data_IF_538999693868
#
_entry.id   IF_538999693868
#
_cell.length_a   1.000
_cell.length_b   1.000
_cell.length_c   1.000
_cell.angle_alpha   90.00
_cell.angle_beta   90.00
_cell.angle_gamma   90.00
#
_symmetry.space_group_name_H-M   'P 1'
#
loop_
_entity.id
_entity.type
_entity.pdbx_description
1 polymer ?
#
# COMPACT_ATOMS: atom_id res chain seq x y z
N UNK A 1 -0.58 15.42 -4.25
CA UNK A 1 -1.63 13.72 -5.09
C UNK A 1 -3.26 14.33 -4.32
N UNK A 2 -4.08 14.28 -4.86
CA UNK A 2 -5.74 14.49 -4.27
C UNK A 2 -6.42 13.00 -3.89
N UNK A 3 -6.25 12.96 -2.79
CA UNK A 3 -6.59 11.02 -2.28
C UNK A 3 -7.81 11.18 -2.97
N UNK A 4 -9.07 12.21 -3.65
CA UNK A 4 -10.27 11.45 -3.89
C UNK A 4 -9.86 10.71 -5.16
N UNK A 5 -9.25 11.54 -6.11
CA UNK A 5 -8.58 10.95 -7.28
C UNK A 5 -7.82 9.50 -7.55
N UNK A 6 -7.01 9.03 -6.33
CA UNK A 6 -6.67 7.74 -5.85
C UNK A 6 -7.74 6.74 -5.78
N UNK A 7 -8.99 6.78 -4.77
CA UNK A 7 -10.09 6.39 -4.52
C UNK A 7 -11.30 6.41 -5.70
N UNK A 8 -11.00 7.01 -6.62
CA UNK A 8 -11.96 6.96 -7.98
C UNK A 8 -11.35 6.46 -8.72
N UNK A 9 -10.11 6.48 -9.02
CA UNK A 9 -9.25 5.06 -9.79
C UNK A 9 -9.30 3.80 -9.32
N UNK A 10 -9.73 3.46 -8.39
CA UNK A 10 -9.41 2.09 -7.77
C UNK A 10 -11.03 1.86 -7.53
N UNK A 11 -12.11 2.76 -7.34
CA UNK A 11 -13.35 2.25 -7.32
C UNK A 11 -13.85 2.24 -8.50
N UNK A 12 -13.50 2.93 -9.46
CA UNK A 12 -13.73 2.71 -11.31
C UNK A 12 -13.25 1.44 -11.88
N UNK A 13 -12.54 1.01 -11.29
CA UNK A 13 -11.19 0.12 -12.07
C UNK A 13 -10.44 0.23 -12.93
N UNK A 14 -10.39 2.15 -13.27
CA UNK A 14 -9.41 2.57 -13.97
C UNK A 14 -8.08 2.38 -13.25
N UNK A 15 -7.12 2.72 -14.49
CA UNK A 15 -5.57 2.70 -14.27
C UNK A 15 -5.23 3.54 -12.77
N UNK A 16 -4.20 2.87 -11.98
CA UNK A 16 -3.92 3.77 -10.89
C UNK A 16 -2.43 4.36 -11.15
N UNK A 17 -1.87 5.56 -11.48
CA UNK A 17 -0.03 5.87 -11.40
C UNK A 17 0.52 4.90 -9.85
N UNK A 18 1.36 4.25 -10.07
CA UNK A 18 1.77 3.78 -9.01
C UNK A 18 2.47 4.57 -7.60
N UNK A 19 3.07 5.60 -8.50
CA UNK A 19 3.80 6.95 -8.16
C UNK A 19 2.21 7.45 -7.19
N UNK A 20 1.41 7.89 -7.52
CA UNK A 20 0.26 8.30 -6.74
C UNK A 20 -0.60 7.59 -5.27
N UNK A 21 -0.62 6.18 -5.85
CA UNK A 21 -0.63 5.71 -4.53
C UNK A 21 0.44 5.60 -3.96
N UNK A 22 1.79 5.42 -3.57
CA UNK A 22 2.75 5.74 -3.15
C UNK A 22 2.31 7.05 -2.16
N UNK A 23 2.35 7.91 -2.98
CA UNK A 23 1.88 9.73 -2.02
C UNK A 23 0.71 9.46 -1.44
N UNK A 24 -0.09 8.81 -1.63
CA UNK A 24 -1.02 8.46 -0.88
C UNK A 24 -1.24 7.71 0.37
N UNK A 25 -0.16 6.63 0.41
CA UNK A 25 -0.27 5.81 1.43
C UNK A 25 0.83 6.21 2.71
N UNK A 26 1.96 7.09 1.89
CA UNK A 26 2.69 7.81 2.55
C UNK A 26 2.42 9.12 3.10
N UNK A 27 1.37 10.00 2.84
CA UNK A 27 0.28 10.75 2.95
C UNK A 27 -0.77 10.44 4.05
N UNK A 28 -1.08 9.26 3.99
CA UNK A 28 -1.90 8.61 5.49
C UNK A 28 -0.66 8.33 6.91
N UNK A 29 0.06 7.74 6.39
CA UNK A 29 1.70 7.87 7.23
C UNK A 29 1.85 8.49 8.19
N UNK A 30 2.19 9.88 7.47
CA UNK A 30 1.96 11.35 8.13
C UNK A 30 0.87 11.97 8.34
N UNK A 31 -0.22 11.46 8.15
CA UNK A 31 -1.43 11.87 8.57
C UNK A 31 -2.01 13.22 8.00
N UNK A 32 -1.39 13.26 6.72
CA UNK A 32 -2.09 14.26 5.34
C UNK A 32 -3.23 13.90 5.16
N UNK A 33 -3.62 12.09 4.69
CA UNK A 33 -4.79 11.46 4.00
C UNK A 33 -5.63 11.20 5.20
N UNK A 34 -7.03 11.61 5.65
CA UNK A 34 -7.75 11.42 6.42
C UNK A 34 -8.42 9.72 6.53
N UNK A 35 -8.55 9.48 7.96
CA UNK A 35 -8.79 8.48 8.07
C UNK A 35 -10.14 7.90 7.31
N UNK A 36 -11.47 8.52 6.92
CA UNK A 36 -12.28 8.28 6.03
C UNK A 36 -11.71 8.14 4.82
N UNK A 37 -10.80 8.75 3.89
CA UNK A 37 -10.23 8.65 2.98
C UNK A 37 -9.74 7.37 2.88
N UNK A 38 -8.87 6.98 3.36
CA UNK A 38 -8.06 5.48 3.71
C UNK A 38 -9.37 4.50 3.83
N UNK A 39 -10.26 4.07 4.15
CA UNK A 39 -11.29 3.37 4.78
C UNK A 39 -12.28 3.26 3.39
N UNK A 40 -12.31 4.62 2.47
CA UNK A 40 -13.13 4.62 1.66
C UNK A 40 -12.58 3.96 0.17
N UNK A 41 -10.96 3.96 0.44
CA UNK A 41 -10.01 3.32 -0.55
C UNK A 41 -9.58 2.17 -0.18
N UNK A 42 -9.65 1.14 0.71
CA UNK A 42 -9.94 -0.03 1.35
C UNK A 42 -11.38 -0.66 0.83
N UNK A 43 -12.40 -0.09 1.14
CA UNK A 43 -13.87 -0.13 0.57
C UNK A 43 -13.46 -0.59 -0.85
N UNK A 44 -13.24 0.49 -1.98
CA UNK A 44 -13.08 0.26 -3.23
C UNK A 44 -11.84 -1.08 -3.43
N UNK A 45 -10.98 -1.29 -2.86
CA UNK A 45 -10.07 -2.47 -3.07
C UNK A 45 -10.79 -3.96 -2.64
N UNK A 46 -11.68 -3.67 -1.53
CA UNK A 46 -12.01 -4.40 -0.95
C UNK A 46 -13.10 -5.16 -2.80
N UNK A 47 -14.18 -4.20 -3.12
CA UNK A 47 -14.61 -4.54 -4.30
C UNK A 47 -14.40 -4.78 -5.66
N UNK A 48 -13.08 -4.14 -6.14
CA UNK A 48 -12.64 -4.34 -7.67
C UNK A 48 -11.22 -4.76 -7.72
N UNK A 49 -10.13 -4.51 -6.40
CA UNK A 49 -9.15 -5.38 -6.84
C UNK A 49 -8.20 -4.15 -6.45
N UNK A 50 -7.12 -4.79 -6.32
CA UNK A 50 -5.80 -3.88 -6.86
C UNK A 50 -4.75 -4.47 -8.15
N UNK A 51 -4.59 -3.91 -9.41
CA UNK A 51 -3.19 -4.53 -9.70
C UNK A 51 -2.23 -4.81 -8.90
N UNK A 52 -1.41 -6.00 -10.83
CA UNK A 52 -0.42 -6.08 -9.67
C UNK A 52 0.85 -5.16 -9.02
N UNK A 53 1.23 -3.96 -9.78
CA UNK A 53 1.64 -3.29 -9.86
C UNK A 53 1.52 -2.30 -8.26
N UNK A 54 0.11 -2.15 -8.71
CA UNK A 54 -0.05 -1.43 -7.65
C UNK A 54 -0.24 -2.00 -5.68
N UNK A 55 -0.75 -3.10 -5.90
CA UNK A 55 -0.49 -4.50 -4.73
C UNK A 55 1.24 -4.04 -4.81
N UNK A 56 2.23 -3.95 -5.57
CA UNK A 56 3.37 -4.28 -5.30
C UNK A 56 4.15 -3.16 -4.60
N UNK A 57 3.28 -1.63 -4.68
CA UNK A 57 3.73 -0.58 -4.15
C UNK A 57 2.96 -0.65 -2.88
N UNK A 58 1.93 -1.11 -2.46
CA UNK A 58 1.52 -0.99 -1.45
C UNK A 58 1.57 -1.82 -0.37
N UNK A 59 2.63 -2.72 -1.23
CA UNK A 59 3.40 -4.26 0.06
C UNK A 59 4.47 -3.11 0.47
N UNK A 60 5.49 -2.80 -0.69
CA UNK A 60 6.63 -1.79 -0.21
C UNK A 60 6.41 -0.87 0.80
N UNK A 61 5.45 0.05 0.10
CA UNK A 61 5.72 1.15 1.27
C UNK A 61 5.13 0.67 2.84
N UNK A 62 4.27 -0.19 2.95
CA UNK A 62 3.85 -0.78 4.29
C UNK A 62 5.39 -1.23 4.56
N UNK A 63 5.75 -2.41 3.98
CA UNK A 63 7.32 -2.80 4.78
C UNK A 63 8.54 -2.11 4.77
N UNK A 64 8.78 -0.58 4.10
CA UNK A 64 8.98 0.46 4.55
C UNK A 64 8.71 1.52 5.49
N UNK A 65 7.53 1.49 5.88
CA UNK A 65 7.12 2.95 6.88
C UNK A 65 7.53 2.67 8.41
N UNK A 66 8.49 1.43 8.73
CA UNK A 66 8.98 1.11 9.78
C UNK A 66 10.10 0.47 9.79
N UNK A 67 10.58 -0.17 10.62
CA UNK A 67 12.01 -0.78 10.86
C UNK A 67 12.30 -2.30 10.12
N UNK A 68 13.10 -2.02 9.15
CA UNK A 68 13.60 -3.26 8.52
C UNK A 68 14.54 -3.92 9.22
N UNK A 69 14.45 -5.36 9.35
CA UNK A 69 15.21 -6.23 10.18
C UNK A 69 16.55 -6.57 9.28
N UNK A 70 17.80 -6.60 9.68
CA UNK A 70 18.68 -7.61 8.52
C UNK A 70 18.84 -8.04 9.60
N UNK A 71 18.90 -8.95 8.89
CA UNK A 71 19.51 -10.65 8.95
C UNK A 71 20.85 -11.30 8.95
N UNK A 72 21.85 -10.05 7.99
CA UNK A 72 22.79 -10.47 7.31
C UNK A 72 23.94 -11.28 7.84
N UNK A 73 23.43 -10.79 9.50
CA UNK A 73 24.50 -11.38 10.77
C UNK A 73 24.26 -13.31 11.01
N UNK A 74 23.25 -13.99 10.27
CA UNK A 74 22.98 -15.09 10.66
C UNK A 74 23.21 -16.06 9.15
N UNK A 75 24.40 -16.91 9.72
CA UNK A 75 24.66 -18.17 8.64
C UNK A 75 23.27 -19.02 8.19
N UNK A 76 23.65 -18.89 6.85
CA UNK A 76 22.24 -20.10 6.28
C UNK A 76 21.02 -18.66 5.82
N UNK A 77 20.28 -20.11 4.95
CA UNK A 77 19.10 -19.61 4.22
C UNK A 77 17.83 -19.16 5.55
N UNK A 78 17.33 -17.95 5.29
CA UNK A 78 15.88 -17.27 6.29
C UNK A 78 14.61 -18.19 5.56
N UNK A 79 13.81 -18.71 6.44
CA UNK A 79 12.55 -19.26 6.11
C UNK A 79 11.68 -18.72 7.45
N UNK A 80 10.64 -18.37 6.64
CA UNK A 80 9.53 -17.89 7.71
C UNK A 80 7.83 -18.78 7.17
N UNK A 81 7.20 -18.97 7.91
CA UNK A 81 5.69 -19.55 7.72
C UNK A 81 5.09 -18.54 8.00
N UNK A 82 4.02 -18.08 7.80
CA UNK A 82 2.57 -17.03 7.76
C UNK A 82 1.23 -18.28 7.82
N UNK A 83 0.36 -18.44 8.43
CA UNK A 83 -0.70 -18.63 8.05
C UNK A 83 -1.84 -17.55 8.12
N UNK A 84 -3.02 -17.54 7.47
CA UNK A 84 -3.97 -16.91 7.05
C UNK A 84 -4.43 -17.34 8.07
#
# INVERSE_FOLDING_TARGET
MNPVRVIEAVRDGDSLDPDDLTRFLEGYLAGEVEEYQMSAFLMAVVLKGLAPEALERLVGTMLHSGAVLDLSHLPGPRVDKHST
#
